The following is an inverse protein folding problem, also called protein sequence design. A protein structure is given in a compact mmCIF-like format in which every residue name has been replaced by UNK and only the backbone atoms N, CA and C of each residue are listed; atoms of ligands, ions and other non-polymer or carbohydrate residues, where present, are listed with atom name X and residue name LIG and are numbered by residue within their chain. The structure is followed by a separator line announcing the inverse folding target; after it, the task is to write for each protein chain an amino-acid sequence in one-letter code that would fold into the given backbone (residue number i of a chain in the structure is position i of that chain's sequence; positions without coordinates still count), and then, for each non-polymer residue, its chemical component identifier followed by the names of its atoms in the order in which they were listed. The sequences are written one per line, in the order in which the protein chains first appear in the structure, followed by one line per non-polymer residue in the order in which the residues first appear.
data_IF_613077899433
#
_entry.id   IF_613077899433
#
_cell.length_a   1.000
_cell.length_b   1.000
_cell.length_c   1.000
_cell.angle_alpha   90.00
_cell.angle_beta   90.00
_cell.angle_gamma   90.00
#
_symmetry.space_group_name_H-M   'P 1'
#
loop_
_entity.id
_entity.type
_entity.pdbx_description
1 polymer ?
#
# COMPACT_ATOMS: atom_id res chain seq x y z
N UNK A 1 5.48 21.80 -18.78
CA UNK A 1 5.63 21.89 -17.42
C UNK A 1 4.17 21.17 -17.34
N UNK A 2 4.36 19.87 -16.43
CA UNK A 2 3.33 19.46 -15.95
C UNK A 2 3.49 19.04 -14.74
N UNK A 3 2.42 19.52 -14.03
CA UNK A 3 1.96 19.60 -12.66
C UNK A 3 2.93 18.29 -11.72
N UNK A 4 3.29 18.69 -11.13
CA UNK A 4 4.33 17.60 -9.90
C UNK A 4 3.07 17.60 -8.96
N UNK A 5 2.18 16.81 -9.43
CA UNK A 5 0.97 15.83 -8.67
C UNK A 5 1.65 14.68 -7.39
N UNK A 6 1.25 15.95 -6.64
CA UNK A 6 1.78 15.03 -5.24
C UNK A 6 1.35 13.86 -4.98
N UNK A 7 2.08 12.94 -5.03
CA UNK A 7 1.43 11.59 -4.57
C UNK A 7 2.07 10.89 -3.05
N UNK A 8 1.34 9.82 -2.95
CA UNK A 8 1.05 9.36 -1.72
C UNK A 8 1.22 7.68 -1.75
N UNK A 9 2.83 7.84 -0.69
CA UNK A 9 2.94 6.80 -0.48
C UNK A 9 2.19 5.66 0.31
N UNK A 10 1.75 4.20 -0.25
CA UNK A 10 0.75 3.77 1.25
C UNK A 10 1.95 2.08 1.52
N UNK A 11 1.72 2.21 2.62
CA UNK A 11 2.91 1.32 3.33
C UNK A 11 1.99 0.39 4.27
N UNK A 12 1.85 -0.96 3.62
CA UNK A 12 1.49 -2.34 4.75
C UNK A 12 2.58 -2.70 5.34
N UNK A 13 2.78 -2.24 6.39
CA UNK A 13 4.22 -3.12 6.98
C UNK A 13 3.63 -4.67 7.71
N UNK A 14 4.76 -5.49 6.96
CA UNK A 14 4.57 -6.90 8.18
C UNK A 14 6.03 -7.36 8.44
N UNK A 15 6.25 -8.38 8.72
CA UNK A 15 6.95 -9.38 9.57
C UNK A 15 8.55 -9.65 8.59
N UNK A 16 7.60 -10.85 7.32
CA UNK A 16 8.91 -10.89 6.38
C UNK A 16 8.47 -10.02 5.10
N UNK A 17 7.16 -9.66 4.89
CA UNK A 17 7.09 -8.99 3.30
C UNK A 17 6.21 -7.92 3.61
N UNK A 18 6.13 -6.99 3.29
CA UNK A 18 5.66 -5.68 3.04
C UNK A 18 4.69 -5.74 2.25
N UNK A 19 3.36 -4.46 1.97
CA UNK A 19 2.78 -4.14 0.49
C UNK A 19 3.60 -2.41 0.27
N UNK A 20 3.52 -2.16 -0.96
CA UNK A 20 4.07 -0.68 -1.08
C UNK A 20 2.91 -0.35 -1.98
N UNK A 21 2.38 0.91 -2.51
CA UNK A 21 1.77 1.42 -3.32
C UNK A 21 1.90 2.96 -3.69
N UNK A 22 2.22 3.15 -4.44
CA UNK A 22 2.08 4.81 -5.05
C UNK A 22 1.00 5.10 -5.88
N UNK A 23 0.49 6.63 -5.36
CA UNK A 23 -1.01 7.01 -6.40
C UNK A 23 -1.14 8.14 -5.74
N UNK A 24 -1.67 9.10 -7.08
CA UNK A 24 -1.99 10.25 -7.10
C UNK A 24 -3.17 11.17 -5.80
N UNK A 25 -3.11 11.77 -5.61
CA UNK A 25 -4.36 12.68 -4.99
C UNK A 25 -5.98 12.53 -6.07
N UNK A 26 -5.68 12.17 -7.08
CA UNK A 26 -6.77 11.98 -7.94
C UNK A 26 -6.95 10.59 -8.23
N UNK A 27 -6.35 9.43 -7.61
CA UNK A 27 -7.45 8.10 -7.34
C UNK A 27 -6.12 7.33 -8.22
N UNK A 28 -5.40 7.90 -9.07
CA UNK A 28 -4.30 6.88 -10.19
C UNK A 28 -3.67 6.42 -9.49
N UNK A 29 -3.32 4.86 -9.53
CA UNK A 29 -2.46 4.00 -9.27
C UNK A 29 -1.05 3.99 -9.82
N UNK A 30 0.04 4.53 -9.66
CA UNK A 30 0.84 4.45 -10.53
C UNK A 30 1.84 3.19 -10.16
N UNK A 31 2.23 2.68 -9.03
CA UNK A 31 2.88 1.49 -8.64
C UNK A 31 1.95 0.89 -7.67
N UNK A 32 2.44 -0.38 -7.49
CA UNK A 32 2.25 -1.41 -6.33
C UNK A 32 2.99 -2.97 -6.54
N UNK A 33 3.54 -2.91 -5.25
CA UNK A 33 4.14 -4.55 -5.23
C UNK A 33 4.22 -5.04 -3.54
N UNK A 34 4.03 -5.98 -3.57
CA UNK A 34 4.93 -6.49 -2.14
C UNK A 34 6.33 -6.90 -2.39
N UNK A 35 6.83 -6.78 -1.29
CA UNK A 35 8.49 -7.06 -1.21
C UNK A 35 8.67 -7.73 -0.18
N UNK A 36 10.20 -8.05 -0.28
CA UNK A 36 10.51 -8.45 0.98
C UNK A 36 10.98 -7.66 2.32
N UNK A 37 10.52 -7.71 3.39
CA UNK A 37 10.76 -6.96 4.47
C UNK A 37 12.07 -6.35 4.79
N UNK A 38 12.90 -7.14 3.89
CA UNK A 38 14.59 -7.05 4.42
C UNK A 38 14.52 -5.70 3.03
N UNK A 39 13.93 -5.60 1.75
CA UNK A 39 14.09 -4.71 1.05
C UNK A 39 12.93 -3.60 1.17
N UNK A 40 12.00 -3.44 1.63
CA UNK A 40 10.91 -2.39 1.87
C UNK A 40 12.11 -1.06 2.18
N UNK A 41 12.44 -0.41 3.04
CA UNK A 41 13.60 1.10 2.77
C UNK A 41 14.31 0.90 1.43
N UNK A 42 14.76 0.10 1.08
CA UNK A 42 15.70 0.75 -0.42
C UNK A 42 14.33 0.33 -1.21
N UNK A 43 13.53 -0.23 -1.14
CA UNK A 43 12.12 -0.45 -2.37
C UNK A 43 11.27 1.37 -2.32
N UNK A 44 11.29 1.92 -1.02
CA UNK A 44 10.43 3.34 -0.40
C UNK A 44 11.69 4.46 -1.12
N UNK A 45 13.31 3.81 -0.34
CA UNK A 45 14.13 5.43 -1.33
C UNK A 45 14.12 5.34 -2.82
N UNK A 46 13.90 4.16 -3.73
CA UNK A 46 13.69 4.18 -4.68
C UNK A 46 12.35 4.55 -5.47
N UNK A 47 11.47 4.69 -4.95
CA UNK A 47 9.68 5.12 -5.53
C UNK A 47 10.45 6.31 -5.29
N UNK A 48 10.61 6.73 -4.30
CA UNK A 48 11.14 8.86 -3.63
C UNK A 48 12.09 9.17 -4.50
N UNK A 49 12.77 8.37 -5.14
CA UNK A 49 13.74 9.01 -6.57
C UNK A 49 12.61 9.09 -7.75
N UNK A 50 11.64 8.57 -7.87
CA UNK A 50 11.01 8.16 -9.24
C UNK A 50 10.02 9.34 -9.70
N UNK A 51 9.03 9.36 -7.92
CA UNK A 51 8.23 9.86 -7.50
C UNK A 51 8.27 11.21 -6.45
N UNK A 52 7.34 12.06 -6.69
CA UNK A 52 7.52 12.87 -5.72
C UNK A 52 6.51 12.84 -4.85
N UNK A 53 7.44 12.15 -3.82
CA UNK A 53 6.04 11.72 -2.47
C UNK A 53 6.87 12.02 -1.39
N UNK A 54 6.01 12.88 -0.46
CA UNK A 54 6.17 13.84 0.51
C UNK A 54 5.14 13.27 1.61
N UNK A 55 4.04 12.54 1.22
CA UNK A 55 3.28 12.25 2.16
C UNK A 55 3.30 10.10 2.36
N UNK A 56 4.09 9.28 3.22
CA UNK A 56 3.72 8.07 3.85
C UNK A 56 2.81 7.84 4.51
N UNK A 57 1.61 6.77 3.93
CA UNK A 57 0.38 6.63 4.82
C UNK A 57 0.78 4.78 4.89
N UNK A 58 0.66 4.66 6.46
CA UNK A 58 1.14 3.42 6.98
C UNK A 58 0.44 2.84 7.66
N UNK A 59 -0.40 1.69 7.82
CA UNK A 59 -0.84 0.81 8.52
C UNK A 59 -0.23 0.77 10.07
N UNK A 60 -1.42 0.69 10.56
CA UNK A 60 -1.70 0.84 12.61
C UNK A 60 -1.51 -0.39 12.95
N UNK A 61 -1.22 -1.84 12.12
CA UNK A 61 -0.91 -3.18 12.83
C UNK A 61 0.06 -3.23 14.09
N UNK A 62 0.62 -4.63 14.45
CA UNK A 62 1.34 -5.06 15.49
C UNK A 62 2.95 -4.58 14.66
N UNK A 63 3.52 -4.51 14.06
CA UNK A 63 4.49 -3.92 13.46
C UNK A 63 4.95 -2.69 12.78
N UNK A 64 3.98 -1.55 13.21
CA UNK A 64 3.96 -0.55 12.88
C UNK A 64 4.92 0.33 13.65
N UNK A 65 5.05 0.36 14.86
CA UNK A 65 5.74 0.74 16.06
C UNK A 65 7.66 0.34 15.33
N UNK A 66 8.24 -0.76 15.07
CA UNK A 66 9.17 -0.93 14.66
C UNK A 66 9.49 -0.17 13.08
N UNK A 67 8.34 -0.29 12.28
CA UNK A 67 8.48 0.12 11.03
C UNK A 67 8.73 1.68 10.96
N UNK A 68 7.92 2.26 11.66
CA UNK A 68 8.72 4.05 12.27
C UNK A 68 10.07 4.12 12.37
N UNK A 69 10.78 3.88 13.75
CA UNK A 69 11.72 3.51 14.04
C UNK A 69 12.55 3.35 12.60
N UNK A 70 12.33 2.49 11.67
CA UNK A 70 13.45 2.33 10.77
C UNK A 70 13.66 3.02 9.90
N UNK A 71 12.21 3.94 9.71
CA UNK A 71 12.00 4.97 8.27
C UNK A 71 12.80 6.11 8.88
N UNK A 72 12.49 6.20 10.47
CA UNK A 72 13.21 7.98 11.00
C UNK A 72 14.73 7.22 10.57
N UNK A 73 15.97 6.14 11.08
CA UNK A 73 16.79 6.02 11.21
C UNK A 73 17.36 5.55 9.65
N UNK A 74 16.28 5.53 8.54
CA UNK A 74 16.88 5.81 7.37
C UNK A 74 17.24 7.31 6.15
N UNK A 75 16.96 8.46 7.73
CA UNK A 75 17.16 9.34 7.21
C UNK A 75 16.21 10.05 5.85
N UNK A 76 14.87 9.38 5.66
CA UNK A 76 14.25 9.91 4.55
C UNK A 76 13.56 11.24 4.61
N UNK A 77 13.87 11.91 5.40
CA UNK A 77 13.18 13.95 5.67
C UNK A 77 13.43 14.03 4.29
N UNK A 78 12.63 15.20 3.90
CA UNK A 78 11.28 15.24 4.68
C UNK A 78 10.58 14.58 4.26
N UNK A 79 10.29 13.48 4.93
CA UNK A 79 8.47 12.26 4.49
C UNK A 79 7.80 12.23 5.55
N UNK A 80 6.54 12.86 5.66
CA UNK A 80 5.17 13.10 6.63
C UNK A 80 4.69 11.36 6.69
N UNK A 81 4.58 10.90 8.02
CA UNK A 81 3.91 9.36 8.16
C UNK A 81 2.64 9.81 9.38
N UNK A 82 1.36 9.38 8.64
CA UNK A 82 0.13 9.35 8.79
C UNK A 82 0.37 8.26 9.02
N UNK A 83 0.00 7.62 10.33
CA UNK A 83 -1.08 6.05 10.58
C UNK A 83 -2.40 6.21 10.33
N UNK A 84 -3.33 4.61 9.77
CA UNK A 84 -4.62 4.75 9.23
C UNK A 84 -4.74 3.53 9.84
N UNK A 85 -5.93 3.21 10.22
CA UNK A 85 -6.54 1.96 11.30
C UNK A 85 -7.18 0.96 10.17
N UNK A 86 -6.53 -0.06 10.05
CA UNK A 86 -6.22 -1.19 9.39
C UNK A 86 -7.46 -2.34 9.42
N UNK A 87 -8.25 -1.90 10.52
CA UNK A 87 -9.58 -3.06 10.78
C UNK A 87 -10.40 -3.40 9.41
N UNK A 88 -11.09 -4.91 9.46
CA UNK A 88 -11.00 -5.35 8.22
C UNK A 88 -10.66 -5.39 7.02
N UNK A 89 -9.16 -4.73 6.61
CA UNK A 89 -8.73 -4.53 5.51
C UNK A 89 -8.22 -5.71 4.45
N UNK A 90 -7.68 -7.30 5.34
CA UNK A 90 -7.67 -7.95 4.44
C UNK A 90 -9.15 -9.05 4.02
N UNK A 91 -9.60 -8.27 4.44
CA UNK A 91 -11.07 -8.88 3.72
C UNK A 91 -11.35 -8.19 2.38
N UNK A 92 -11.46 -7.03 2.62
CA UNK A 92 -11.59 -6.11 1.70
C UNK A 92 -10.61 -5.76 0.19
N UNK A 93 -9.44 -5.73 0.96
CA UNK A 93 -8.03 -6.48 0.44
C UNK A 93 -8.19 -7.92 -1.02
N UNK A 94 -8.36 -8.76 -0.29
CA UNK A 94 -9.43 -10.30 -0.95
C UNK A 94 -10.35 -9.58 -2.04
N UNK A 95 -11.56 -9.07 -1.98
CA UNK A 95 -12.66 -9.02 -3.09
C UNK A 95 -11.66 -7.64 -4.07
N UNK A 96 -10.90 -6.64 -3.40
CA UNK A 96 -10.27 -5.39 -4.36
C UNK A 96 -9.57 -6.49 -5.04
N UNK A 97 -8.44 -7.12 -4.90
CA UNK A 97 -7.50 -8.21 -5.56
C UNK A 97 -8.74 -8.56 -6.34
N UNK A 98 -9.87 -9.29 -7.02
CA UNK A 98 -10.80 -10.04 -7.60
C UNK A 98 -11.36 -8.50 -8.60
N UNK A 99 -11.74 -7.61 -8.40
CA UNK A 99 -11.89 -6.89 -9.13
C UNK A 99 -11.20 -6.31 -9.99
N UNK A 100 -9.44 -6.02 -9.50
CA UNK A 100 -8.28 -5.80 -10.33
C UNK A 100 -7.81 -7.02 -11.16
N UNK A 101 -8.18 -8.30 -11.23
CA UNK A 101 -7.80 -9.38 -11.09
C UNK A 101 -8.87 -10.09 -11.61
N UNK A 102 -9.98 -9.94 -12.36
CA UNK A 102 -11.01 -10.74 -12.40
C UNK A 102 -10.31 -12.62 -12.62
N UNK A 103 -11.23 -13.29 -12.42
CA UNK A 103 -11.10 -14.94 -12.04
C UNK A 103 -11.27 -15.37 -13.40
N UNK A 104 -10.26 -15.77 -14.20
CA UNK A 104 -10.49 -16.71 -15.24
C UNK A 104 -10.15 -18.15 -15.18
N UNK A 105 -10.96 -19.06 -16.63
CA UNK A 105 -10.68 -20.48 -16.34
C UNK A 105 -11.51 -20.99 -15.58
N UNK A 106 -11.25 -22.53 -14.86
CA UNK A 106 -11.84 -22.71 -13.77
C UNK A 106 -12.23 -21.92 -12.32
N UNK A 107 -11.44 -21.39 -11.99
CA UNK A 107 -11.28 -20.17 -10.84
C UNK A 107 -12.89 -19.56 -11.24
N UNK A 108 -13.38 -19.30 -12.39
CA UNK A 108 -14.49 -18.66 -12.40
C UNK A 108 -15.98 -18.99 -12.02
N UNK A 109 -16.02 -20.80 -11.84
CA UNK A 109 -16.65 -21.42 -11.22
C UNK A 109 -16.78 -21.81 -9.82
N UNK A 110 -15.79 -21.15 -8.86
CA UNK A 110 -15.39 -21.45 -7.35
C UNK A 110 -16.22 -20.15 -6.85
N UNK A 111 -17.22 -20.01 -6.24
CA UNK A 111 -17.68 -18.99 -5.34
C UNK A 111 -17.41 -17.76 -4.91
N UNK A 112 -17.40 -16.46 -4.89
CA UNK A 112 -16.08 -15.33 -4.85
C UNK A 112 -15.50 -15.70 -3.23
N UNK A 113 -16.41 -15.85 -1.92
CA UNK A 113 -16.16 -16.21 -1.32
C UNK A 113 -15.25 -17.61 -0.48
N UNK A 114 -15.39 -17.82 -1.24
CA UNK A 114 -14.55 -19.26 -1.31
C UNK A 114 -12.92 -18.89 -2.38
N UNK A 115 -12.76 -18.15 -3.40
CA UNK A 115 -11.77 -18.10 -4.39
C UNK A 115 -10.50 -17.13 -3.03
N UNK A 116 -9.33 -17.52 -3.08
CA UNK A 116 -8.00 -17.11 -2.40
C UNK A 116 -7.05 -16.60 -3.61
N UNK A 117 -6.81 -15.58 -3.06
CA UNK A 117 -5.79 -14.73 -4.02
C UNK A 117 -4.23 -15.81 -4.45
N UNK A 118 -3.94 -16.03 -5.78
CA UNK A 118 -3.16 -16.71 -6.00
C UNK A 118 -1.37 -16.20 -5.25
N UNK A 119 -1.07 -14.94 -4.66
CA UNK A 119 -0.26 -14.31 -4.37
C UNK A 119 -0.71 -13.30 -3.00
N UNK A 120 0.52 -12.95 -2.75
CA UNK A 120 0.34 -12.03 -1.20
C UNK A 120 -0.46 -10.65 -2.04
N UNK A 121 -1.19 -10.17 -1.22
CA UNK A 121 -1.94 -9.23 -1.63
C UNK A 121 -1.91 -8.07 -0.28
N UNK A 122 -0.76 -7.78 0.19
CA UNK A 122 -0.44 -6.95 1.14
C UNK A 122 0.10 -5.13 0.35
N UNK A 123 0.15 -5.42 -0.85
CA UNK A 123 0.11 -4.32 -1.97
C UNK A 123 -0.70 -3.68 -2.22
N UNK A 124 -2.00 -4.41 -2.56
CA UNK A 124 -3.42 -4.41 -2.39
C UNK A 124 -4.18 -3.81 -0.96
N UNK A 125 -4.30 -3.81 0.01
CA UNK A 125 -3.89 -3.37 1.65
C UNK A 125 -2.95 -1.96 1.44
N UNK A 126 -2.00 -1.80 1.18
CA UNK A 126 -1.02 -0.02 0.85
C UNK A 126 -2.05 0.67 0.10
N UNK A 127 -2.68 -0.59 -0.90
CA UNK A 127 -3.76 0.50 -2.31
C UNK A 127 -5.00 1.08 -1.11
N UNK A 128 -5.73 0.31 -0.25
CA UNK A 128 -6.82 0.66 0.43
C UNK A 128 -6.21 1.48 1.34
N UNK A 129 -5.63 1.69 2.15
CA UNK A 129 -4.57 2.83 3.06
C UNK A 129 -5.14 3.93 2.43
N UNK A 130 -4.22 4.24 1.31
CA UNK A 130 -4.50 5.45 0.95
C UNK A 130 -5.57 5.68 0.24
N UNK A 131 -6.41 4.77 0.31
CA UNK A 131 -8.03 5.39 -0.46
C UNK A 131 -8.50 5.96 0.56
N UNK A 132 -8.47 5.11 1.73
CA UNK A 132 -8.88 5.39 3.45
C UNK A 132 -8.23 6.84 3.96
N UNK A 133 -7.21 7.43 3.35
CA UNK A 133 -6.57 8.47 4.25
C UNK A 133 -7.50 9.29 3.37
N UNK A 134 -7.30 9.25 1.55
CA UNK A 134 -7.75 10.41 0.70
C UNK A 134 -9.63 10.52 1.45
N UNK A 135 -10.50 9.60 1.55
CA UNK A 135 -11.36 9.90 2.17
C UNK A 135 -11.60 10.69 3.29
N UNK A 136 -10.83 9.90 4.37
CA UNK A 136 -10.87 10.71 5.68
C UNK A 136 -10.65 12.30 5.65
N UNK A 137 -9.55 12.57 4.43
CA UNK A 137 -9.55 14.15 4.18
C UNK A 137 -10.63 15.20 3.37
N UNK A 138 -11.27 14.31 2.34
CA UNK A 138 -12.64 14.73 1.93
C UNK A 138 -13.92 14.98 2.88
N UNK A 139 -14.08 14.88 4.00
CA UNK A 139 -15.16 14.59 4.95
C UNK A 139 -15.38 15.93 5.82
#
# INVERSE_FOLDING_TARGET
MGMDSTVILGFDPGRDKCGVAVMGLDGNLSYHQVVPATEAIATIQALRQQYPISLLVMGDRTTSKQWQQKISQAQLEPLTIVMVDERNTTLEARDRYWQMYPPTGLSRLIPQGMRQPPRAIDDIVAILLIERYLDAGNG
#
